data_IF_097752446145
#
_entry.id   IF_097752446145
#
_cell.length_a   1.000
_cell.length_b   1.000
_cell.length_c   1.000
_cell.angle_alpha   90.00
_cell.angle_beta   90.00
_cell.angle_gamma   90.00
#
_symmetry.space_group_name_H-M   'P 1'
#
loop_
_entity.id
_entity.type
_entity.pdbx_description
1 polymer ?
#
# COMPACT_ATOMS: atom_id res chain seq x y z
N UNK A 1 46.90 2.85 -5.73
CA UNK A 1 46.03 3.66 -6.83
C UNK A 1 45.48 2.53 -7.71
N UNK A 2 44.03 1.77 -7.48
CA UNK A 2 43.38 1.16 -8.48
C UNK A 2 43.01 2.49 -9.10
N UNK A 3 42.38 2.59 -10.23
CA UNK A 3 41.23 3.04 -10.77
C UNK A 3 39.96 2.39 -10.66
N UNK A 4 39.16 3.00 -9.63
CA UNK A 4 38.03 2.77 -9.92
C UNK A 4 37.12 2.68 -11.30
N UNK A 5 36.74 2.00 -11.83
CA UNK A 5 36.18 1.85 -12.97
C UNK A 5 34.80 2.69 -12.31
N UNK A 6 34.38 3.97 -12.82
CA UNK A 6 32.98 4.52 -13.03
C UNK A 6 32.19 4.11 -13.28
N UNK A 7 31.22 2.97 -13.12
CA UNK A 7 30.44 2.41 -13.81
C UNK A 7 29.39 2.92 -13.15
N UNK A 8 28.74 3.79 -14.17
CA UNK A 8 27.40 4.52 -14.04
C UNK A 8 26.09 3.78 -14.18
N UNK A 9 25.48 3.10 -13.36
CA UNK A 9 24.32 2.12 -13.50
C UNK A 9 23.43 3.29 -13.17
N UNK A 10 22.07 2.65 -13.59
CA UNK A 10 20.80 3.78 -12.97
C UNK A 10 20.14 3.07 -11.25
N UNK A 11 20.59 2.14 -10.85
CA UNK A 11 20.56 1.28 -9.80
C UNK A 11 21.27 2.31 -8.69
N UNK A 12 22.54 2.84 -9.04
CA UNK A 12 24.00 3.38 -8.35
C UNK A 12 23.43 5.17 -8.49
N UNK A 13 22.99 5.15 -9.57
CA UNK A 13 22.55 6.88 -9.81
C UNK A 13 21.17 7.16 -9.00
N UNK A 14 20.35 6.13 -8.57
CA UNK A 14 19.28 6.08 -7.99
C UNK A 14 19.96 6.27 -6.11
N UNK A 15 20.65 5.34 -6.07
CA UNK A 15 21.13 5.26 -4.65
C UNK A 15 22.26 6.72 -4.37
N UNK A 16 22.71 7.51 -5.14
CA UNK A 16 23.23 8.23 -4.82
C UNK A 16 22.28 10.04 -4.67
N UNK A 17 21.28 9.68 -5.59
CA UNK A 17 19.96 10.84 -5.46
C UNK A 17 19.81 10.40 -3.77
N UNK A 18 19.07 9.31 -3.21
CA UNK A 18 18.72 8.65 -2.03
C UNK A 18 20.11 9.20 -1.17
N UNK A 19 20.65 9.27 -0.82
CA UNK A 19 21.98 9.38 -0.39
C UNK A 19 22.47 10.56 0.03
N UNK A 20 22.25 11.39 -0.99
CA UNK A 20 22.43 13.01 -0.91
C UNK A 20 20.64 13.84 -0.21
N UNK A 21 19.46 12.98 -0.79
CA UNK A 21 18.53 13.88 -0.55
C UNK A 21 18.36 14.49 1.15
N UNK A 22 18.37 15.32 1.10
CA UNK A 22 18.23 16.69 2.35
C UNK A 22 16.56 17.02 2.57
N UNK A 23 16.22 17.11 3.68
CA UNK A 23 14.70 17.33 4.23
C UNK A 23 14.41 18.75 3.02
N UNK A 24 15.08 19.56 3.45
CA UNK A 24 15.23 21.35 2.75
C UNK A 24 14.83 21.03 1.44
N UNK A 25 15.70 19.91 0.54
CA UNK A 25 15.37 19.70 -1.22
C UNK A 25 13.87 19.16 -1.15
N UNK A 26 13.27 19.26 -0.13
CA UNK A 26 12.12 18.25 -0.43
C UNK A 26 11.04 19.29 -0.96
N UNK A 27 10.08 19.73 -1.64
CA UNK A 27 9.26 20.63 -2.00
C UNK A 27 7.88 20.61 -0.71
N UNK A 28 7.76 21.44 -0.03
CA UNK A 28 6.25 21.60 0.82
C UNK A 28 4.84 20.57 0.41
N UNK A 29 4.93 19.94 -0.41
CA UNK A 29 3.75 19.70 -0.91
C UNK A 29 3.93 18.10 -0.53
N UNK A 30 5.25 17.68 -0.60
CA UNK A 30 5.75 16.38 -0.74
C UNK A 30 5.51 15.91 0.37
N UNK A 31 6.43 16.76 1.22
CA UNK A 31 6.23 16.67 3.01
C UNK A 31 5.11 16.43 3.57
N UNK A 32 4.21 17.49 3.09
CA UNK A 32 2.49 17.76 3.41
C UNK A 32 1.53 16.18 3.55
N UNK A 33 2.05 15.58 1.65
CA UNK A 33 1.93 14.26 1.32
C UNK A 33 1.96 12.71 2.24
N UNK A 34 3.18 12.92 2.33
CA UNK A 34 3.97 12.01 3.48
C UNK A 34 3.40 12.15 4.53
N UNK A 35 3.28 13.11 5.32
CA UNK A 35 2.16 13.11 6.65
C UNK A 35 0.55 12.82 6.55
N UNK A 36 0.49 13.05 5.09
CA UNK A 36 -0.96 12.40 5.11
C UNK A 36 -1.32 11.11 4.67
N UNK A 37 0.02 10.31 4.25
CA UNK A 37 0.19 8.66 4.09
C UNK A 37 0.56 8.60 5.20
N UNK A 38 1.09 8.74 6.39
CA UNK A 38 1.87 8.77 7.56
C UNK A 38 0.49 8.19 8.37
N UNK A 39 -0.45 9.33 8.69
CA UNK A 39 -1.95 8.98 9.37
C UNK A 39 -3.01 8.10 8.69
N UNK A 40 -2.93 8.14 7.21
CA UNK A 40 -3.54 6.97 6.98
C UNK A 40 -3.17 5.51 7.00
N UNK A 41 -1.69 5.52 6.97
CA UNK A 41 -0.69 3.92 7.41
C UNK A 41 -1.09 3.54 9.15
N UNK A 42 -1.03 4.70 10.09
CA UNK A 42 -1.08 4.31 11.08
C UNK A 42 -2.54 4.05 11.33
N UNK A 43 -3.33 4.81 10.91
CA UNK A 43 -5.11 4.05 10.98
C UNK A 43 -5.28 2.79 10.70
N UNK A 44 -5.07 2.60 9.65
CA UNK A 44 -4.82 1.27 8.83
C UNK A 44 -4.40 0.25 9.52
N UNK A 45 -2.89 0.31 10.24
CA UNK A 45 -2.19 -0.28 11.38
C UNK A 45 -2.89 -1.11 12.72
N UNK A 46 -3.82 0.00 12.91
CA UNK A 46 -4.60 0.14 13.69
C UNK A 46 -5.46 -1.03 13.68
N UNK A 47 -6.74 -0.83 12.72
CA UNK A 47 -7.59 -1.11 12.00
C UNK A 47 -7.52 -3.01 12.08
N UNK A 48 -6.14 -3.54 11.72
CA UNK A 48 -5.57 -4.61 11.57
C UNK A 48 -5.51 -5.77 12.95
N UNK A 49 -6.27 -4.70 14.04
CA UNK A 49 -6.21 -5.53 15.55
C UNK A 49 -7.32 -6.44 15.13
N UNK A 50 -7.04 -7.32 15.62
CA UNK A 50 -7.62 -9.27 15.95
C UNK A 50 -7.97 -9.33 15.06
N UNK A 51 -7.52 -9.23 13.37
CA UNK A 51 -7.63 -9.69 12.22
C UNK A 51 -6.88 -11.33 12.75
N UNK A 52 -7.50 -12.34 12.18
CA UNK A 52 -6.80 -13.69 12.11
C UNK A 52 -5.36 -13.87 11.75
N UNK A 53 -5.14 -13.16 10.82
CA UNK A 53 -4.07 -13.60 10.09
C UNK A 53 -2.63 -12.94 10.80
N UNK A 54 -3.08 -11.82 11.48
CA UNK A 54 -2.43 -10.58 12.17
C UNK A 54 -2.23 -11.07 13.63
N UNK A 55 -3.07 -12.18 14.27
CA UNK A 55 -2.90 -12.71 15.42
C UNK A 55 -1.90 -13.67 15.37
N UNK A 56 -2.15 -14.51 14.17
CA UNK A 56 -1.04 -15.75 14.19
C UNK A 56 0.19 -15.09 13.97
N UNK A 57 0.92 -13.71 13.11
CA UNK A 57 1.93 -13.51 13.41
C UNK A 57 2.41 -13.12 14.56
N UNK A 58 1.62 -12.75 15.37
CA UNK A 58 2.19 -11.87 16.91
C UNK A 58 2.13 -13.27 17.48
N UNK A 59 1.65 -14.25 17.64
CA UNK A 59 2.05 -15.40 17.90
C UNK A 59 3.09 -16.03 17.63
N UNK A 60 3.71 -16.16 16.40
CA UNK A 60 4.80 -16.51 16.00
C UNK A 60 6.00 -15.56 16.17
N UNK A 61 5.69 -14.42 16.45
CA UNK A 61 6.64 -13.41 16.80
C UNK A 61 7.08 -13.46 18.76
N UNK A 62 6.18 -13.62 19.19
CA UNK A 62 5.89 -14.08 20.45
C UNK A 62 6.86 -15.10 20.72
N UNK A 63 7.04 -16.21 19.75
CA UNK A 63 7.45 -17.40 20.50
C UNK A 63 8.76 -17.56 19.82
N UNK A 64 9.20 -16.16 18.60
CA UNK A 64 10.38 -16.35 18.56
C UNK A 64 11.10 -15.15 18.32
N UNK A 65 10.39 -14.03 18.71
CA UNK A 65 11.10 -13.43 19.12
C UNK A 65 11.40 -12.68 20.45
N UNK A 66 11.95 -11.50 20.84
CA UNK A 66 11.93 -10.98 22.61
C UNK A 66 10.57 -10.85 23.08
N UNK A 67 10.55 -11.33 24.57
CA UNK A 67 9.39 -10.24 25.15
C UNK A 67 9.23 -9.13 25.19
N UNK A 68 10.22 -8.18 24.89
CA UNK A 68 10.10 -7.05 24.81
C UNK A 68 11.19 -6.59 24.44
N UNK A 69 11.03 -4.78 23.84
CA UNK A 69 12.16 -4.29 23.05
C UNK A 69 12.00 -2.70 22.86
N UNK A 70 12.80 -2.33 22.21
CA UNK A 70 12.63 -0.70 21.76
C UNK A 70 11.12 -0.61 20.98
N UNK A 71 10.90 -1.56 20.39
CA UNK A 71 9.91 -1.14 18.92
C UNK A 71 8.33 -1.35 19.29
N UNK A 72 7.07 -0.61 18.77
CA UNK A 72 5.99 -0.89 19.48
C UNK A 72 5.25 -1.56 18.19
N UNK A 73 4.65 -2.88 18.71
CA UNK A 73 3.43 -3.24 17.91
C UNK A 73 2.32 -2.66 18.10
N UNK A 74 1.65 -1.98 17.25
CA UNK A 74 0.03 -0.88 17.23
C UNK A 74 -0.86 -2.10 17.47
N UNK A 75 -0.93 -2.99 16.92
CA UNK A 75 -2.45 -3.74 17.05
C UNK A 75 -2.22 -4.50 18.51
N UNK A 76 -1.54 -4.54 19.23
CA UNK A 76 -1.58 -5.20 20.91
C UNK A 76 -0.92 -4.18 21.90
N UNK A 77 -0.12 -3.44 21.44
CA UNK A 77 0.66 -2.24 22.03
C UNK A 77 1.28 -2.46 23.04
N UNK A 78 2.60 -3.92 22.75
CA UNK A 78 3.69 -4.48 23.20
C UNK A 78 4.93 -3.95 22.54
N UNK A 79 5.36 -4.21 23.24
CA UNK A 79 6.99 -3.64 22.27
C UNK A 79 8.06 -4.83 22.30
N UNK A 80 8.81 -5.15 21.03
CA UNK A 80 9.48 -6.54 20.60
C UNK A 80 10.91 -5.62 19.84
N UNK A 81 11.38 -6.29 19.35
CA UNK A 81 12.98 -6.57 18.62
C UNK A 81 12.35 -5.69 16.74
N UNK A 82 12.72 -4.48 16.54
CA UNK A 82 12.37 -4.04 15.57
C UNK A 82 11.81 -4.74 14.15
N UNK A 83 12.48 -5.87 14.28
CA UNK A 83 12.56 -6.76 13.50
C UNK A 83 11.08 -7.06 12.87
N UNK A 84 10.60 -7.72 14.46
CA UNK A 84 9.73 -8.20 14.70
C UNK A 84 8.16 -7.17 14.62
N UNK A 85 8.76 -6.08 15.16
CA UNK A 85 7.82 -4.64 15.27
C UNK A 85 7.73 -4.43 13.74
N UNK A 86 8.27 -4.49 12.89
CA UNK A 86 7.93 -4.20 11.89
C UNK A 86 7.20 -4.82 10.70
N UNK A 87 7.43 -6.44 10.84
CA UNK A 87 6.94 -7.66 10.42
C UNK A 87 5.33 -7.52 11.13
N UNK A 88 5.26 -7.36 12.27
CA UNK A 88 3.64 -7.13 12.96
C UNK A 88 2.95 -6.03 12.12
N UNK A 89 3.24 -5.32 12.57
CA UNK A 89 2.60 -3.85 11.75
C UNK A 89 2.88 -3.64 10.31
N UNK A 90 3.61 -4.36 9.70
CA UNK A 90 3.34 -4.42 8.27
C UNK A 90 2.18 -5.50 7.47
N UNK A 91 1.86 -6.29 8.29
CA UNK A 91 1.03 -7.53 8.08
C UNK A 91 -0.30 -6.64 8.63
N UNK A 92 -0.21 -5.75 9.97
CA UNK A 92 -1.86 -5.26 10.07
C UNK A 92 -1.81 -4.12 9.46
N UNK A 93 -0.53 -3.29 8.77
CA UNK A 93 -1.02 -2.59 7.66
C UNK A 93 -1.80 -2.73 6.64
N UNK A 94 -1.99 -3.98 6.25
CA UNK A 94 -2.42 -4.36 5.04
C UNK A 94 -3.97 -5.26 4.90
N UNK A 95 -4.28 -5.55 6.56
CA UNK A 95 -5.44 -6.79 6.75
C UNK A 95 -6.47 -6.35 6.19
N UNK A 96 -6.68 -4.62 6.39
CA UNK A 96 -8.18 -4.29 6.04
C UNK A 96 -8.48 -3.96 4.50
N UNK A 97 -7.14 -3.70 4.08
CA UNK A 97 -7.58 -3.43 2.43
C UNK A 97 -7.82 -2.01 2.32
N UNK A 98 -7.50 -1.37 3.46
CA UNK A 98 -7.35 0.44 3.30
C UNK A 98 -6.06 0.90 3.37
N UNK A 99 -4.82 0.62 3.35
CA UNK A 99 -4.08 1.17 3.01
C UNK A 99 -4.04 1.81 1.48
N UNK A 100 -2.85 3.15 1.54
CA UNK A 100 -2.54 3.50 -0.06
C UNK A 100 -2.32 2.45 -1.47
N UNK A 101 -2.00 3.36 -1.90
CA UNK A 101 -1.64 2.66 -3.34
C UNK A 101 -1.14 3.49 -4.36
N UNK A 102 0.10 3.39 -4.69
CA UNK A 102 0.81 4.19 -6.15
C UNK A 102 0.29 3.37 -7.38
N UNK A 103 -0.60 4.09 -8.18
CA UNK A 103 -1.52 3.46 -9.46
C UNK A 103 -0.10 2.50 -10.65
N UNK A 104 0.75 3.96 -10.74
CA UNK A 104 1.73 3.55 -11.86
C UNK A 104 2.64 2.01 -11.73
N UNK A 105 2.98 1.90 -10.08
CA UNK A 105 3.76 1.16 -9.95
C UNK A 105 3.08 -0.48 -9.36
N UNK A 106 1.76 -0.17 -8.99
CA UNK A 106 0.92 -1.16 -8.34
C UNK A 106 1.34 -1.58 -6.80
N UNK A 107 1.98 -0.90 -5.93
CA UNK A 107 2.59 -0.77 -5.42
C UNK A 107 1.88 -0.32 -4.13
N UNK A 108 2.06 -0.81 -2.58
CA UNK A 108 1.53 -0.20 -1.66
C UNK A 108 2.03 0.06 -0.76
N UNK A 109 2.97 1.17 -0.71
CA UNK A 109 4.35 1.56 0.18
C UNK A 109 4.16 1.66 1.32
N UNK A 110 3.02 2.23 1.89
CA UNK A 110 2.99 2.89 3.22
C UNK A 110 3.16 1.60 4.22
N UNK A 111 2.57 0.31 3.87
CA UNK A 111 2.36 -0.91 4.81
C UNK A 111 3.56 -1.55 4.64
N UNK A 112 4.79 -1.04 4.07
CA UNK A 112 5.91 -1.79 3.95
C UNK A 112 6.98 -0.66 4.44
N UNK A 113 7.11 0.91 4.06
CA UNK A 113 8.03 1.68 4.59
C UNK A 113 7.92 2.38 5.84
N UNK A 114 6.56 2.46 6.33
CA UNK A 114 6.45 3.22 7.51
C UNK A 114 6.69 2.23 8.21
N UNK A 115 6.02 0.77 8.52
CA UNK A 115 6.38 -0.48 9.50
C UNK A 115 7.78 -0.58 9.60
N UNK A 116 8.53 -0.44 8.50
CA UNK A 116 10.05 -0.93 8.69
C UNK A 116 10.78 0.57 9.54
N UNK A 117 10.49 2.26 8.83
CA UNK A 117 11.01 3.13 9.12
C UNK A 117 10.99 3.74 10.10
N UNK A 118 9.53 3.49 10.67
CA UNK A 118 9.01 3.36 12.55
C UNK A 118 9.81 2.78 13.92
N UNK A 119 9.93 1.44 13.43
CA UNK A 119 10.04 0.70 14.61
C UNK A 119 11.78 0.77 14.08
N UNK A 120 12.51 1.14 13.24
CA UNK A 120 14.01 1.26 13.54
C UNK A 120 14.36 2.50 13.91
N UNK A 121 13.12 3.32 13.40
CA UNK A 121 13.90 5.29 14.15
C UNK A 121 13.25 4.93 15.71
N UNK A 122 12.42 4.06 16.35
CA UNK A 122 12.25 3.99 17.62
C UNK A 122 13.20 3.21 18.35
N UNK A 123 14.18 2.41 17.69
CA UNK A 123 15.28 1.83 18.14
C UNK A 123 16.18 2.76 18.24
N UNK A 124 16.65 3.42 17.47
CA UNK A 124 17.74 4.48 17.04
C UNK A 124 17.76 5.45 17.86
N UNK A 125 16.58 6.04 18.35
CA UNK A 125 16.33 7.60 18.83
C UNK A 125 15.64 8.52 18.16
N UNK A 126 15.11 8.09 16.30
CA UNK A 126 15.41 9.58 15.76
C UNK A 126 14.01 10.28 15.43
N UNK A 127 14.46 11.37 15.04
CA UNK A 127 13.65 12.56 14.86
C UNK A 127 12.18 12.36 14.23
N UNK A 128 11.12 13.15 14.00
CA UNK A 128 10.36 13.30 13.27
C UNK A 128 10.41 13.45 11.12
N UNK A 129 11.59 14.47 11.42
CA UNK A 129 11.95 15.01 10.80
C UNK A 129 12.36 13.98 10.20
N UNK A 130 13.81 13.02 10.73
CA UNK A 130 14.40 12.02 10.07
C UNK A 130 13.59 10.94 9.43
N UNK A 131 12.66 10.58 9.92
CA UNK A 131 11.13 9.76 9.52
C UNK A 131 10.89 10.33 8.34
N UNK A 132 10.32 11.02 8.56
CA UNK A 132 9.62 11.99 6.95
C UNK A 132 10.51 11.90 6.04
N UNK A 133 11.87 12.40 6.35
CA UNK A 133 13.01 12.26 5.06
C UNK A 133 12.95 10.56 4.82
N UNK A 134 13.66 9.56 5.44
CA UNK A 134 13.52 8.56 5.24
C UNK A 134 12.50 7.48 4.51
N UNK A 135 10.92 8.15 5.20
CA UNK A 135 9.53 7.66 4.24
C UNK A 135 9.72 8.00 2.84
N UNK A 136 10.48 9.40 2.44
CA UNK A 136 10.22 9.85 1.04
C UNK A 136 11.00 9.21 0.39
N UNK A 137 12.54 9.02 0.97
CA UNK A 137 13.44 8.16 0.15
C UNK A 137 12.90 6.98 0.20
N UNK A 138 12.02 6.24 0.68
CA UNK A 138 11.67 4.60 0.56
C UNK A 138 10.58 4.79 -0.49
N UNK A 139 9.36 5.80 -0.71
CA UNK A 139 8.60 5.91 -1.19
C UNK A 139 9.24 6.42 -3.02
N UNK A 140 9.94 6.99 -3.20
CA UNK A 140 10.57 7.49 -4.01
C UNK A 140 11.49 6.06 -4.59
N UNK A 141 11.86 5.24 -3.53
CA UNK A 141 12.66 4.39 -4.38
C UNK A 141 11.80 3.16 -4.67
N UNK A 142 11.18 2.90 -3.92
CA UNK A 142 9.79 1.79 -3.96
C UNK A 142 8.97 2.31 -5.50
N UNK A 143 8.69 3.15 -5.87
CA UNK A 143 8.06 3.16 -6.88
C UNK A 143 8.56 3.17 -7.66
N UNK A 144 9.62 4.00 -8.20
CA UNK A 144 10.48 3.96 -9.24
C UNK A 144 11.12 2.55 -9.42
N UNK A 145 11.05 1.53 -8.62
CA UNK A 145 11.40 0.08 -8.88
C UNK A 145 10.21 -0.51 -9.27
N UNK A 146 9.26 -0.17 -8.77
CA UNK A 146 8.10 -0.97 -9.53
C UNK A 146 7.59 -0.53 -10.88
N UNK A 147 7.70 0.92 -11.09
CA UNK A 147 7.73 1.10 -12.62
C UNK A 147 8.76 0.34 -13.24
N UNK A 148 9.94 0.12 -12.69
CA UNK A 148 10.67 -0.16 -13.61
C UNK A 148 10.67 -1.85 -13.72
N UNK A 149 9.78 -2.35 -12.92
CA UNK A 149 9.22 -3.84 -12.91
C UNK A 149 8.36 -4.27 -14.33
N UNK A 150 7.50 -3.12 -14.59
CA UNK A 150 6.74 -3.20 -15.36
C UNK A 150 5.23 -4.02 -15.34
N UNK A 151 4.52 -4.08 -16.35
CA UNK A 151 3.24 -5.07 -16.20
C UNK A 151 3.24 -6.70 -15.75
N UNK A 152 4.41 -6.93 -16.56
CA UNK A 152 4.53 -8.53 -16.67
C UNK A 152 4.74 -9.02 -15.53
N UNK A 153 5.70 -8.20 -14.16
CA UNK A 153 5.59 -8.72 -13.01
C UNK A 153 4.57 -8.91 -12.22
N UNK A 154 3.55 -7.73 -12.05
CA UNK A 154 2.67 -7.84 -11.42
C UNK A 154 1.95 -8.86 -11.61
N UNK A 155 1.47 -9.71 -13.21
CA UNK A 155 0.93 -11.09 -13.17
C UNK A 155 1.12 -12.39 -12.36
N UNK A 156 2.58 -12.30 -11.86
CA UNK A 156 2.49 -13.52 -11.02
C UNK A 156 3.12 -12.95 -9.70
N UNK A 157 3.84 -11.97 -9.52
CA UNK A 157 4.50 -11.84 -8.68
C UNK A 157 3.29 -10.46 -7.83
N UNK A 158 3.28 -10.49 -6.63
CA UNK A 158 2.74 -8.89 -5.67
C UNK A 158 3.81 -8.11 -5.49
N UNK A 159 3.79 -7.05 -6.55
CA UNK A 159 4.90 -5.64 -6.38
C UNK A 159 5.06 -5.42 -4.70
N UNK A 160 4.01 -5.41 -3.83
CA UNK A 160 4.40 -5.28 -2.77
C UNK A 160 5.47 -5.94 -2.01
N UNK A 161 4.85 -7.25 -2.14
CA UNK A 161 6.08 -8.12 -1.43
C UNK A 161 7.38 -8.20 -1.91
N UNK A 162 7.77 -8.03 -3.17
CA UNK A 162 8.63 -8.08 -4.13
C UNK A 162 9.54 -6.58 -3.26
N UNK A 163 9.16 -5.39 -4.47
CA UNK A 163 9.42 -4.44 -4.65
C UNK A 163 9.45 -3.55 -3.00
N UNK A 164 8.35 -3.99 -2.83
CA UNK A 164 8.24 -3.12 -1.09
C UNK A 164 9.38 -3.71 -0.31
N UNK A 165 9.60 -4.97 -0.47
CA UNK A 165 11.12 -5.14 0.56
C UNK A 165 12.36 -4.10 0.23
N UNK A 166 12.70 -3.74 -0.98
CA UNK A 166 13.53 -2.82 -1.11
C UNK A 166 13.20 -1.64 -0.99
N UNK A 167 11.73 -1.07 -0.92
CA UNK A 167 11.99 0.12 -0.25
C UNK A 167 11.92 0.15 0.92
N UNK A 168 11.36 -0.61 1.49
CA UNK A 168 11.56 -0.72 3.49
C UNK A 168 13.60 -0.94 3.46
N UNK A 169 14.14 -1.32 2.77
CA UNK A 169 15.51 -1.31 2.58
C UNK A 169 16.10 0.25 2.36
N UNK A 170 15.32 1.20 1.29
CA UNK A 170 16.23 2.07 0.96
C UNK A 170 15.64 3.12 2.14
N UNK A 171 14.66 2.96 2.53
CA UNK A 171 14.29 3.44 3.59
C UNK A 171 14.64 3.40 4.81
N UNK A 172 15.19 2.53 5.54
CA UNK A 172 16.05 2.48 6.65
C UNK A 172 17.08 2.75 6.39
N UNK A 173 18.08 2.20 5.04
CA UNK A 173 19.57 2.97 5.23
C UNK A 173 19.24 4.04 4.18
N UNK A 174 18.44 5.00 4.45
CA UNK A 174 18.68 6.53 4.68
C UNK A 174 18.35 7.13 6.24
N UNK A 175 17.61 6.48 6.32
CA UNK A 175 17.01 6.69 8.31
C UNK A 175 18.88 6.66 9.06
N UNK A 176 19.71 5.82 8.72
CA UNK A 176 20.75 5.43 9.32
C UNK A 176 21.63 6.12 8.70
N UNK A 177 21.61 6.62 7.61
CA UNK A 177 22.86 7.98 6.90
C UNK A 177 23.29 7.05 6.06
N UNK A 178 23.46 5.64 5.74
CA UNK A 178 24.38 5.19 5.27
C UNK A 178 24.70 6.24 3.50
N UNK A 179 25.72 5.69 3.24
CA UNK A 179 26.18 6.72 1.42
C UNK A 179 25.56 6.03 0.33
N UNK A 180 25.80 6.32 -0.75
CA UNK A 180 25.12 5.35 -1.72
C UNK A 180 25.74 3.96 -1.90
N UNK A 181 26.96 4.05 -1.60
CA UNK A 181 27.39 2.43 -1.65
C UNK A 181 26.91 1.54 -0.97
N UNK A 182 26.48 2.03 0.83
CA UNK A 182 25.55 1.07 1.96
C UNK A 182 24.22 0.95 0.93
N UNK A 183 23.68 2.23 0.87
CA UNK A 183 22.05 1.50 0.27
C UNK A 183 22.12 0.99 -0.95
N UNK A 184 22.95 1.08 -1.97
CA UNK A 184 23.09 -0.22 -3.30
C UNK A 184 23.21 -1.55 -2.16
N UNK A 185 24.24 -1.65 -1.10
CA UNK A 185 24.51 -2.99 -0.68
C UNK A 185 23.12 -2.75 0.17
N UNK A 186 22.10 -2.92 0.79
CA UNK A 186 21.02 -3.04 1.28
C UNK A 186 20.51 -3.65 0.71
N UNK A 187 19.75 -2.79 -0.94
CA UNK A 187 19.37 -3.01 -2.14
C UNK A 187 19.56 -4.46 -2.27
N UNK A 188 20.94 -4.71 -2.77
CA UNK A 188 21.34 -5.86 -3.01
C UNK A 188 20.75 -7.34 -2.32
N UNK A 189 21.11 -7.45 -0.81
CA UNK A 189 20.41 -8.39 -0.06
C UNK A 189 19.15 -7.99 -0.03
N UNK A 190 18.05 -6.88 -0.26
CA UNK A 190 16.97 -7.02 -0.29
C UNK A 190 16.18 -8.02 -1.44
N UNK A 191 16.64 -7.64 -2.91
CA UNK A 191 16.16 -7.61 -4.18
C UNK A 191 16.54 -9.24 -3.95
N UNK A 192 17.65 -9.96 -3.46
CA UNK A 192 18.16 -11.34 -3.63
C UNK A 192 17.18 -12.57 -2.52
N UNK A 193 15.98 -11.37 -1.86
CA UNK A 193 15.37 -12.49 -0.57
C UNK A 193 13.56 -12.09 -1.13
N UNK A 194 13.59 -10.77 -1.78
CA UNK A 194 12.50 -10.49 -2.46
C UNK A 194 11.23 -11.36 -3.20
N UNK A 195 10.04 -11.51 -2.20
CA UNK A 195 9.25 -12.96 -3.10
C UNK A 195 7.80 -12.23 -2.66
N UNK A 196 7.22 -12.79 -3.56
CA UNK A 196 5.35 -12.88 -2.98
C UNK A 196 4.79 -12.94 -4.22
N UNK A 197 3.97 -14.11 -4.28
CA UNK A 197 3.05 -15.02 -5.46
C UNK A 197 2.02 -14.77 -5.03
N UNK A 198 0.79 -14.65 -6.34
CA UNK A 198 -0.66 -14.34 -6.12
C UNK A 198 -1.57 -15.50 -5.87
N UNK A 199 -0.74 -16.60 -5.94
CA UNK A 199 -1.43 -17.87 -5.73
C UNK A 199 -2.55 -18.10 -4.50
N UNK A 200 -2.00 -16.89 -3.35
CA UNK A 200 -3.43 -17.29 -2.38
C UNK A 200 -4.80 -16.76 -2.57
N UNK A 201 -5.02 -15.88 -4.10
CA UNK A 201 -6.45 -15.53 -4.63
C UNK A 201 -7.44 -16.87 -4.04
N UNK A 202 -6.92 -17.88 -5.11
CA UNK A 202 -7.18 -18.84 -5.34
C UNK A 202 -8.44 -19.71 -3.87
N UNK A 203 -7.41 -19.93 -3.00
CA UNK A 203 -7.68 -20.38 -1.80
C UNK A 203 -8.09 -19.38 -0.76
N UNK A 204 -7.97 -18.13 -0.96
CA UNK A 204 -8.26 -17.45 0.11
C UNK A 204 -7.13 -17.27 1.12
N UNK A 205 -5.85 -17.77 0.68
CA UNK A 205 -5.22 -17.87 2.35
C UNK A 205 -4.51 -16.63 2.56
N UNK A 206 -4.19 -16.75 4.36
CA UNK A 206 -3.67 -16.04 4.70
C UNK A 206 -2.50 -15.01 4.61
N UNK A 207 -1.71 -16.38 3.61
CA UNK A 207 -0.49 -16.05 3.01
C UNK A 207 -0.19 -14.29 2.30
N UNK A 208 -1.03 -13.81 2.03
CA UNK A 208 -1.08 -12.47 1.40
C UNK A 208 -0.33 -11.73 2.51
N UNK A 209 -0.71 -11.63 3.76
CA UNK A 209 -0.03 -10.60 5.02
C UNK A 209 1.55 -10.96 4.70
N UNK A 210 2.09 -12.46 4.78
CA UNK A 210 3.28 -12.16 4.35
C UNK A 210 4.07 -11.48 3.88
N UNK A 211 3.28 -11.01 2.25
CA UNK A 211 3.88 -10.20 1.64
C UNK A 211 4.72 -8.59 2.63
N UNK A 212 3.13 -7.82 3.24
CA UNK A 212 4.10 -6.67 3.63
C UNK A 212 4.94 -6.90 4.97
N UNK A 213 4.37 -7.84 5.53
CA UNK A 213 4.92 -8.32 6.69
C UNK A 213 6.39 -8.94 6.52
N UNK A 214 7.00 -9.52 5.67
CA UNK A 214 8.31 -10.15 5.22
C UNK A 214 8.97 -8.98 4.77
N UNK A 215 8.11 -8.16 3.41
CA UNK A 215 9.00 -6.86 3.00
C UNK A 215 9.45 -6.32 3.65
N UNK A 216 8.40 -5.65 5.15
CA UNK A 216 8.82 -4.82 6.20
C UNK A 216 9.71 -5.08 6.93
N UNK A 217 9.83 -6.54 7.29
CA UNK A 217 10.98 -7.10 7.76
C UNK A 217 12.42 -7.28 7.37
N UNK A 218 12.24 -7.99 6.48
CA UNK A 218 13.54 -8.27 5.62
C UNK A 218 14.05 -7.13 4.85
N UNK A 219 13.23 -5.70 4.54
CA UNK A 219 14.03 -4.69 4.34
C UNK A 219 14.56 -3.83 5.73
N UNK A 220 13.93 -3.71 6.31
CA UNK A 220 14.80 -3.20 7.36
C UNK A 220 16.33 -4.05 7.81
N UNK A 221 16.29 -5.59 7.96
CA UNK A 221 17.32 -6.44 8.05
C UNK A 221 18.30 -6.14 7.01
N UNK A 222 18.16 -5.74 5.75
CA UNK A 222 19.19 -5.51 4.52
C UNK A 222 19.73 -4.18 4.66
N UNK A 223 19.26 -3.31 5.72
CA UNK A 223 19.54 -2.31 6.21
C UNK A 223 20.70 -2.19 6.89
N UNK A 224 20.26 -2.55 8.01
CA UNK A 224 20.92 -3.53 9.21
C UNK A 224 22.44 -4.16 9.03
N UNK A 225 22.10 -4.92 7.96
CA UNK A 225 23.48 -5.86 7.15
C UNK A 225 24.14 -4.87 6.64
N UNK A 226 23.53 -4.08 5.77
CA UNK A 226 24.80 -3.37 4.84
C UNK A 226 25.54 -2.64 6.05
N UNK A 227 24.40 -1.57 7.06
CA UNK A 227 25.50 -0.60 8.34
C UNK A 227 26.58 -1.25 8.68
N UNK A 228 26.50 -2.77 9.35
CA UNK A 228 27.23 -3.59 9.58
C UNK A 228 28.68 -4.29 8.32
N UNK A 229 28.48 -3.62 7.21
CA UNK A 229 29.54 -4.06 5.99
C UNK A 229 29.18 -5.03 5.31
N UNK A 230 27.89 -5.96 5.47
CA UNK A 230 27.55 -7.20 4.67
C UNK A 230 27.06 -6.47 3.57
N UNK A 231 27.85 -7.42 2.29
CA UNK A 231 27.78 -7.15 0.98
C UNK A 231 26.82 -7.52 0.34
N UNK A 232 25.69 -6.97 -0.71
CA UNK A 232 24.74 -7.60 -1.96
C UNK A 232 25.32 -7.25 -2.95
N UNK A 233 24.18 -7.76 -3.92
CA UNK A 233 24.92 -7.48 -5.45
C UNK A 233 24.52 -5.96 -6.30
N UNK A 234 25.48 -5.65 -6.73
CA UNK A 234 25.27 -3.96 -6.92
C UNK A 234 24.56 -3.56 -8.29
N UNK A 235 24.18 -4.81 -8.68
CA UNK A 235 23.34 -5.02 -9.87
C UNK A 235 22.07 -5.66 -9.40
N UNK A 236 21.30 -5.99 -8.82
CA UNK A 236 19.77 -6.46 -8.25
C UNK A 236 19.29 -6.29 -9.27
N UNK A 237 18.98 -5.67 -9.96
CA UNK A 237 17.57 -4.57 -10.62
C UNK A 237 18.05 -5.50 -11.84
N UNK A 238 19.06 -4.57 -12.59
CA UNK A 238 19.07 -4.73 -13.89
C UNK A 238 20.34 -5.61 -14.23
N UNK A 239 20.62 -6.47 -13.56
CA UNK A 239 21.58 -7.35 -13.89
C UNK A 239 21.34 -8.54 -13.94
N UNK A 240 21.93 -9.06 -15.25
CA UNK A 240 21.82 -10.24 -15.67
C UNK A 240 21.29 -11.48 -15.46
N UNK A 241 21.32 -11.58 -13.81
CA UNK A 241 20.55 -12.84 -13.08
C UNK A 241 20.41 -11.95 -11.64
N UNK A 242 19.44 -10.79 -12.02
CA UNK A 242 19.11 -9.91 -11.10
C UNK A 242 17.28 -9.73 -11.75
N UNK A 243 16.09 -8.92 -10.62
CA UNK A 243 15.44 -9.16 -10.27
C UNK A 243 14.68 -9.07 -11.90
N UNK A 244 14.99 -7.62 -12.21
CA UNK A 244 14.62 -7.82 -14.15
C UNK A 244 14.25 -8.88 -14.77
N UNK A 245 15.74 -9.72 -14.92
CA UNK A 245 15.92 -11.11 -15.79
C UNK A 245 14.85 -12.46 -15.36
N UNK A 246 14.30 -12.23 -13.83
CA UNK A 246 13.84 -13.32 -13.77
C UNK A 246 12.30 -12.95 -12.89
N UNK A 247 12.24 -11.66 -12.91
CA UNK A 247 10.56 -11.96 -12.66
C UNK A 247 10.13 -10.63 -13.22
N UNK A 248 10.93 -10.47 -14.16
CA UNK A 248 9.82 -9.57 -15.53
C UNK A 248 10.48 -9.85 -16.84
N UNK A 249 9.66 -9.53 -18.10
CA UNK A 249 9.66 -9.53 -19.40
C UNK A 249 9.69 -8.31 -19.83
N UNK A 250 8.87 -6.81 -19.34
CA UNK A 250 9.38 -6.48 -19.80
C UNK A 250 9.66 -4.41 -18.98
N UNK A 251 10.90 -5.13 -17.96
CA UNK A 251 11.46 -4.15 -17.91
C UNK A 251 11.81 -3.08 -18.10
N UNK A 252 11.88 -1.24 -17.35
CA UNK A 252 12.52 -1.14 -18.17
C UNK A 252 13.08 0.20 -17.13
N UNK A 253 15.15 -0.12 -17.27
CA UNK A 253 15.70 0.65 -16.54
C UNK A 253 15.71 2.05 -16.73
N UNK A 254 15.41 3.15 -17.65
CA UNK A 254 14.67 4.57 -17.31
C UNK A 254 14.18 4.79 -16.10
N UNK A 255 13.09 3.89 -15.83
CA UNK A 255 12.33 4.51 -14.80
C UNK A 255 13.08 4.68 -13.08
N UNK A 256 13.93 3.98 -13.23
CA UNK A 256 15.16 4.05 -11.83
C UNK A 256 15.57 5.46 -11.90
N UNK A 257 15.27 6.37 -12.98
CA UNK A 257 15.81 7.63 -12.67
C UNK A 257 15.31 8.90 -13.23
N UNK A 258 14.29 8.61 -13.14
CA UNK A 258 12.86 9.05 -14.31
C UNK A 258 13.09 10.21 -13.63
N UNK A 259 13.38 11.84 -13.85
CA UNK A 259 13.07 13.26 -13.38
C UNK A 259 13.71 13.07 -11.48
N UNK A 260 14.59 12.58 -11.18
CA UNK A 260 14.76 12.54 -9.55
C UNK A 260 15.05 13.84 -9.40
N UNK A 261 14.61 14.74 -8.68
CA UNK A 261 14.60 15.57 -7.77
C UNK A 261 13.66 17.03 -8.19
N UNK A 262 12.34 16.47 -9.57
CA UNK A 262 11.51 17.07 -10.11
C UNK A 262 10.18 16.56 -9.74
N UNK A 263 10.48 15.31 -10.31
CA UNK A 263 9.27 14.09 -9.99
C UNK A 263 9.36 13.77 -8.71
N UNK A 264 8.16 13.65 -8.02
CA UNK A 264 8.38 13.24 -6.78
C UNK A 264 6.99 11.99 -6.72
N UNK A 265 7.65 10.73 -6.87
CA UNK A 265 6.50 10.03 -7.02
C UNK A 265 6.22 9.72 -5.65
N UNK A 266 6.05 10.21 -4.70
CA UNK A 266 5.61 10.05 -3.16
C UNK A 266 4.40 11.00 -3.35
N UNK A 267 4.34 12.05 -4.05
CA UNK A 267 3.32 12.98 -3.87
C UNK A 267 2.33 12.54 -5.10
N UNK A 268 2.39 11.43 -6.03
CA UNK A 268 1.94 10.73 -6.97
C UNK A 268 1.07 9.27 -6.39
N UNK A 269 0.79 9.50 -5.33
CA UNK A 269 0.33 7.85 -4.61
C UNK A 269 -0.95 8.21 -3.99
N UNK A 270 -2.00 7.61 -4.83
CA UNK A 270 -3.73 7.59 -3.95
C UNK A 270 -3.56 7.21 -2.62
N UNK A 271 -5.06 7.32 -2.62
CA UNK A 271 -5.21 6.41 -0.83
C UNK A 271 -6.63 5.88 -1.38
N UNK A 272 -6.74 4.66 -0.85
CA UNK A 272 -8.05 3.81 -1.08
C UNK A 272 -9.16 4.48 -0.07
N UNK A 273 -10.19 5.09 -1.18
CA UNK A 273 -11.73 5.70 -0.39
C UNK A 273 -12.57 4.26 0.23
N UNK A 274 -12.38 3.33 -0.34
CA UNK A 274 -13.10 2.29 -0.01
C UNK A 274 -12.37 0.70 0.28
N UNK A 275 -13.02 0.31 1.38
CA UNK A 275 -11.90 -0.38 2.13
C UNK A 275 -11.94 -1.87 0.92
N UNK A 276 -11.36 -2.07 -0.14
CA UNK A 276 -11.09 -3.26 -0.54
C UNK A 276 -9.87 -3.52 -1.85
N UNK A 277 -9.86 -3.97 -2.67
CA UNK A 277 -9.09 -3.80 -3.89
C UNK A 277 -8.70 -2.81 -4.56
N UNK A 278 -8.22 -2.18 -4.86
CA UNK A 278 -7.78 -1.21 -5.43
C UNK A 278 -9.06 -1.30 -6.86
N UNK A 279 -8.39 -2.23 -7.76
CA UNK A 279 -9.95 -2.54 -9.32
C UNK A 279 -10.94 -2.14 -9.03
N UNK A 280 -11.18 -2.83 -7.71
CA UNK A 280 -13.06 -2.16 -7.76
C UNK A 280 -13.48 -0.71 -7.27
N UNK A 281 -12.55 0.06 -7.30
CA UNK A 281 -12.72 1.64 -6.67
C UNK A 281 -13.02 2.66 -8.02
N UNK A 282 -12.63 2.50 -9.62
CA UNK A 282 -12.93 3.01 -10.30
C UNK A 282 -14.80 3.46 -10.79
N UNK A 283 -14.75 1.72 -10.34
CA UNK A 283 -16.33 1.02 -11.39
C UNK A 283 -17.30 1.68 -10.06
N UNK A 284 -16.82 1.36 -9.18
CA UNK A 284 -17.65 1.62 -7.54
C UNK A 284 -17.89 3.46 -7.77
N UNK A 285 -16.82 4.41 -8.19
CA UNK A 285 -17.05 5.48 -7.96
C UNK A 285 -17.94 6.03 -9.32
N UNK A 286 -17.83 5.58 -10.78
CA UNK A 286 -18.80 5.38 -11.84
C UNK A 286 -19.79 4.86 -11.54
N UNK A 287 -20.46 4.18 -10.63
CA UNK A 287 -21.90 3.72 -10.34
C UNK A 287 -22.00 4.76 -9.42
N UNK A 288 -21.70 4.84 -8.10
CA UNK A 288 -21.70 6.31 -7.83
C UNK A 288 -22.69 7.31 -8.00
N UNK A 289 -21.64 7.96 -8.91
CA UNK A 289 -21.67 9.04 -9.77
C UNK A 289 -22.98 9.29 -10.63
N UNK A 290 -22.97 8.00 -11.11
CA UNK A 290 -24.42 7.54 -11.85
C UNK A 290 -25.83 7.41 -11.41
N UNK A 291 -25.42 6.84 -10.03
CA UNK A 291 -26.97 6.37 -9.66
C UNK A 291 -27.06 7.94 -8.74
N UNK A 292 -26.56 8.80 -8.56
CA UNK A 292 -26.95 10.23 -7.84
C UNK A 292 -26.74 11.05 -8.97
N UNK A 293 -26.67 10.95 -10.19
CA UNK A 293 -26.83 12.07 -11.53
C UNK A 293 -27.95 11.79 -11.77
N UNK A 294 -28.80 10.67 -12.01
CA UNK A 294 -29.47 10.16 -12.71
C UNK A 294 -31.31 9.53 -11.91
N UNK A 295 -30.49 9.77 -10.14
CA UNK A 295 -31.85 9.35 -9.37
C UNK A 295 -32.08 8.23 -9.36
N UNK A 296 -31.31 7.20 -9.44
CA UNK A 296 -31.91 6.02 -9.36
C UNK A 296 -31.41 4.92 -8.30
N UNK A 297 -32.09 4.20 -7.79
CA UNK A 297 -32.19 3.55 -6.36
C UNK A 297 -31.26 1.89 -7.23
N UNK A 298 -31.08 1.28 -6.04
CA UNK A 298 -30.22 -0.08 -6.51
C UNK A 298 -31.35 -1.16 -6.98
N UNK A 299 -32.63 -1.20 -6.63
CA UNK A 299 -34.00 -1.78 -7.03
C UNK A 299 -34.28 -1.41 -8.41
N UNK A 300 -33.69 -0.35 -8.90
CA UNK A 300 -34.09 0.11 -10.11
C UNK A 300 -33.62 -0.26 -11.54
N UNK A 301 -32.23 -0.64 -10.73
CA UNK A 301 -30.43 -1.22 -12.04
C UNK A 301 -31.38 -2.77 -11.85
N UNK A 302 -31.41 -2.82 -13.67
CA UNK A 302 -31.78 -4.60 -13.62
C UNK A 302 -30.09 -5.31 -14.11
N UNK A 303 -29.01 -4.49 -14.86
CA UNK A 303 -27.79 -5.22 -14.89
C UNK A 303 -26.57 -3.86 -14.86
N UNK A 304 -25.40 -4.23 -14.47
CA UNK A 304 -24.25 -3.53 -14.45
C UNK A 304 -23.19 -4.07 -14.94
N UNK A 305 -22.91 -3.44 -16.20
CA UNK A 305 -21.30 -3.60 -16.94
C UNK A 305 -20.08 -2.79 -16.72
N UNK A 306 -19.20 -3.22 -15.86
CA UNK A 306 -18.23 -2.81 -15.36
C UNK A 306 -16.99 -2.81 -16.87
N UNK A 307 -16.56 -1.91 -17.46
CA UNK A 307 -15.19 -1.67 -18.13
C UNK A 307 -14.79 -1.85 -17.33
N UNK A 308 -13.37 -2.41 -17.53
CA UNK A 308 -12.27 -2.74 -16.82
C UNK A 308 -10.79 -3.27 -18.02
N UNK A 309 -9.61 -2.56 -17.21
CA UNK A 309 -8.47 -3.31 -17.59
C UNK A 309 -8.18 -5.10 -17.76
N UNK A 310 -7.28 -5.81 -18.39
CA UNK A 310 -7.31 -7.34 -18.07
C UNK A 310 -6.82 -7.43 -16.56
N UNK A 311 -5.82 -6.94 -16.02
CA UNK A 311 -5.52 -6.86 -14.53
C UNK A 311 -6.26 -7.09 -13.31
N UNK A 312 -7.68 -6.20 -13.59
CA UNK A 312 -8.86 -5.96 -12.66
C UNK A 312 -9.52 -8.09 -13.26
N UNK A 313 -9.42 -7.79 -14.36
CA UNK A 313 -10.04 -9.77 -14.47
C UNK A 313 -9.75 -10.55 -14.07
N UNK A 314 -8.28 -10.46 -14.17
CA UNK A 314 -7.38 -11.32 -13.39
C UNK A 314 -7.21 -11.79 -11.92
N UNK A 315 -7.76 -10.39 -10.96
CA UNK A 315 -7.18 -10.42 -9.66
C UNK A 315 -8.87 -10.92 -9.04
N UNK A 316 -9.86 -10.02 -9.63
CA UNK A 316 -11.28 -9.90 -9.10
C UNK A 316 -12.42 -11.18 -9.82
N UNK A 317 -11.55 -11.33 -10.76
CA UNK A 317 -12.41 -13.01 -11.57
C UNK A 317 -12.52 -13.92 -11.01
N UNK A 318 -11.49 -14.68 -10.20
CA UNK A 318 -11.61 -15.95 -9.12
C UNK A 318 -12.66 -15.81 -8.84
N UNK A 319 -13.30 -14.84 -7.65
CA UNK A 319 -14.22 -14.15 -6.93
C UNK A 319 -15.61 -13.72 -7.10
N UNK A 320 -16.52 -14.80 -7.43
CA UNK A 320 -17.85 -13.73 -8.20
C UNK A 320 -18.55 -14.32 -6.67
N UNK A 321 -18.33 -15.27 -6.31
CA UNK A 321 -19.37 -15.67 -5.06
C UNK A 321 -18.67 -15.64 -3.64
N UNK A 322 -18.59 -14.49 -3.06
CA UNK A 322 -17.43 -14.48 -1.62
C UNK A 322 -18.25 -15.42 -0.93
N UNK A 323 -16.97 -16.20 0.00
CA UNK A 323 -17.62 -16.73 1.25
C UNK A 323 -16.69 -16.37 1.95
N UNK A 324 -16.21 -15.14 2.52
CA UNK A 324 -15.83 -14.76 3.46
C UNK A 324 -15.56 -13.39 3.20
N UNK A 325 -15.41 -12.56 4.11
CA UNK A 325 -14.87 -10.86 4.23
C UNK A 325 -13.78 -10.38 3.19
N UNK A 326 -13.14 -11.20 3.22
CA UNK A 326 -11.55 -11.01 2.45
C UNK A 326 -11.60 -11.48 1.85
N UNK A 327 -12.18 -12.51 0.70
CA UNK A 327 -12.68 -12.85 -0.59
C UNK A 327 -13.98 -11.90 -0.91
N UNK A 328 -14.55 -11.43 -0.37
CA UNK A 328 -15.84 -10.10 -0.20
C UNK A 328 -14.78 -8.91 -0.73
N UNK A 329 -13.91 -8.48 -0.45
CA UNK A 329 -13.16 -7.17 -0.91
C UNK A 329 -12.55 -7.38 -2.23
N UNK A 330 -12.95 -8.42 -2.55
CA UNK A 330 -11.85 -8.58 -3.71
C UNK A 330 -12.84 -9.11 -5.01
N UNK A 331 -13.97 -8.81 -4.39
CA UNK A 331 -15.46 -9.35 -5.69
C UNK A 331 -16.14 -8.07 -6.26
N UNK A 332 -15.95 -7.82 -6.98
CA UNK A 332 -16.32 -6.31 -8.25
C UNK A 332 -18.30 -6.00 -7.81
N UNK A 333 -18.83 -7.36 -7.98
CA UNK A 333 -20.29 -7.34 -7.74
C UNK A 333 -20.59 -6.73 -6.40
N UNK A 334 -19.37 -7.65 -5.29
CA UNK A 334 -19.91 -7.20 -4.14
C UNK A 334 -19.61 -5.85 -3.41
N UNK A 335 -18.56 -5.06 -4.35
CA UNK A 335 -18.00 -3.73 -3.84
C UNK A 335 -19.15 -2.95 -4.57
N UNK A 336 -19.72 -3.07 -5.53
CA UNK A 336 -20.66 -2.81 -6.22
C UNK A 336 -22.14 -2.06 -5.52
N UNK A 337 -22.61 -3.69 -5.18
CA UNK A 337 -23.68 -3.94 -4.26
C UNK A 337 -23.54 -3.00 -3.12
N UNK A 338 -22.35 -3.04 -1.97
CA UNK A 338 -22.60 -2.18 -0.83
C UNK A 338 -22.56 -0.69 -1.11
N UNK A 339 -22.02 -0.67 -2.55
CA UNK A 339 -21.90 1.33 -2.74
C UNK A 339 -23.51 1.54 -2.99
N UNK A 340 -24.03 0.57 -4.05
CA UNK A 340 -25.52 0.46 -4.31
C UNK A 340 -26.42 0.64 -3.33
N UNK A 341 -26.47 -0.04 -2.47
CA UNK A 341 -27.80 -0.45 -1.30
C UNK A 341 -27.34 0.73 -0.55
N UNK A 342 -26.31 1.12 0.21
CA UNK A 342 -25.51 1.65 1.34
C UNK A 342 -25.06 2.88 0.87
N UNK A 343 -24.55 2.89 -0.09
CA UNK A 343 -24.12 4.37 -0.64
C UNK A 343 -22.71 4.58 0.01
N UNK A 344 -21.93 3.18 0.30
CA UNK A 344 -20.33 3.24 0.59
C UNK A 344 -20.24 2.08 0.64
N UNK A 345 -18.86 1.16 0.58
CA UNK A 345 -17.90 0.17 0.89
C UNK A 345 -16.81 -0.06 1.81
N UNK A 346 -17.01 0.90 3.35
CA UNK A 346 -16.10 0.74 3.87
C UNK A 346 -15.94 -0.69 5.18
N UNK A 347 -15.51 -0.81 6.14
CA UNK A 347 -14.94 -1.59 7.36
C UNK A 347 -16.66 -1.63 7.58
N UNK A 348 -17.15 -1.33 8.62
CA UNK A 348 -18.34 -1.56 8.87
C UNK A 348 -19.72 -2.30 7.88
N UNK A 349 -19.61 -1.50 6.90
CA UNK A 349 -20.86 -1.87 5.61
C UNK A 349 -20.16 -3.54 5.25
N UNK A 350 -18.51 -3.62 5.09
CA UNK A 350 -18.15 -5.10 5.07
C UNK A 350 -18.64 -5.92 5.52
N UNK A 351 -18.10 -6.04 6.96
CA UNK A 351 -18.91 -6.78 8.27
C UNK A 351 -20.24 -7.06 8.22
N UNK A 352 -21.00 -5.92 8.28
CA UNK A 352 -22.43 -6.03 8.44
C UNK A 352 -23.22 -6.92 7.31
N UNK A 353 -22.93 -6.64 6.00
CA UNK A 353 -24.02 -6.57 5.07
C UNK A 353 -23.42 -7.43 3.74
N UNK A 354 -21.84 -7.58 3.37
CA UNK A 354 -21.04 -8.21 2.68
C UNK A 354 -21.39 -9.33 1.95
N UNK A 355 -21.76 -10.33 3.39
CA UNK A 355 -22.07 -11.74 2.86
C UNK A 355 -23.82 -12.02 3.66
N UNK A 356 -24.43 -11.00 4.53
CA UNK A 356 -25.63 -11.30 5.27
C UNK A 356 -26.63 -10.62 4.66
N UNK A 357 -26.50 -9.44 3.64
CA UNK A 357 -27.89 -8.76 3.28
C UNK A 357 -28.09 -9.19 1.52
N UNK A 358 -29.22 -9.40 1.59
CA UNK A 358 -29.65 -10.54 0.51
C UNK A 358 -29.65 -9.27 -0.38
N UNK A 359 -30.20 -7.85 -0.51
CA UNK A 359 -30.10 -6.86 -1.12
C UNK A 359 -28.82 -6.88 -2.01
N UNK A 360 -27.91 -6.77 -1.34
CA UNK A 360 -26.19 -6.54 -1.77
C UNK A 360 -25.74 -7.95 -2.78
N UNK A 361 -26.83 -8.99 -2.17
CA UNK A 361 -26.60 -10.37 -2.56
C UNK A 361 -26.83 -10.40 -3.98
N UNK A 362 -28.42 -9.78 -4.34
CA UNK A 362 -28.98 -9.87 -5.61
C UNK A 362 -28.27 -8.98 -5.95
N UNK A 363 -27.92 -7.37 -5.79
CA UNK A 363 -27.27 -6.26 -6.79
C UNK A 363 -25.67 -7.27 -7.13
N UNK A 364 -24.99 -7.88 -6.45
CA UNK A 364 -24.20 -8.85 -7.25
C UNK A 364 -24.13 -9.36 -8.00
N UNK A 365 -25.65 -10.27 -8.33
CA UNK A 365 -25.87 -10.88 -9.19
C UNK A 365 -26.21 -10.03 -10.65
N UNK A 366 -26.33 -8.91 -10.49
CA UNK A 366 -26.42 -8.20 -11.72
C UNK A 366 -25.23 -7.20 -12.60
N UNK A 367 -24.12 -7.78 -11.95
CA UNK A 367 -22.95 -6.83 -12.08
C UNK A 367 -21.68 -8.32 -12.96
N UNK A 368 -21.28 -7.37 -13.95
CA UNK A 368 -20.43 -8.33 -14.84
C UNK A 368 -19.11 -7.61 -15.28
N UNK A 369 -18.09 -8.02 -15.37
CA UNK A 369 -16.65 -7.40 -15.98
C UNK A 369 -16.69 -7.61 -17.36
N UNK A 370 -16.22 -6.65 -18.26
CA UNK A 370 -15.84 -6.53 -19.67
C UNK A 370 -14.60 -5.98 -19.94
N UNK A 371 -14.14 -6.09 -20.64
CA UNK A 371 -12.37 -6.24 -21.15
C UNK A 371 -12.70 -4.76 -22.04
N UNK A 372 -12.27 -3.77 -21.59
CA UNK A 372 -11.99 -2.64 -22.60
C UNK A 372 -10.52 -2.23 -23.05
N UNK A 373 -10.38 -2.09 -24.43
CA UNK A 373 -8.82 -2.06 -25.05
C UNK A 373 -8.65 -0.63 -24.57
N UNK A 374 -9.40 0.44 -24.37
CA UNK A 374 -9.38 1.67 -23.79
C UNK A 374 -8.49 2.01 -22.73
N UNK A 375 -9.44 1.44 -21.52
CA UNK A 375 -8.61 1.82 -20.04
C UNK A 375 -7.92 -0.04 -19.72
N UNK A 376 -7.41 -0.79 -21.09
CA UNK A 376 -6.99 -1.76 -20.93
C UNK A 376 -5.17 -1.08 -21.17
N UNK A 377 -5.41 0.03 -22.38
CA UNK A 377 -4.30 0.62 -22.71
C UNK A 377 -3.94 1.51 -21.96
N UNK A 378 -5.12 2.26 -21.15
CA UNK A 378 -4.09 3.31 -20.15
C UNK A 378 -3.95 3.31 -18.57
N UNK A 379 -4.02 1.59 -18.01
CA UNK A 379 -3.35 1.12 -17.18
C UNK A 379 -2.12 0.53 -17.17
N UNK A 380 -1.11 0.78 -16.34
CA UNK A 380 -1.49 1.10 -15.05
C UNK A 380 -1.42 2.67 -14.71
N UNK A 381 -1.09 3.53 -15.39
CA UNK A 381 -1.07 4.91 -15.68
C UNK A 381 -2.24 5.63 -15.36
N UNK A 382 -3.41 5.03 -15.83
CA UNK A 382 -4.51 5.87 -15.30
C UNK A 382 -5.85 4.46 -15.03
N UNK A 383 -6.25 4.65 -13.94
CA UNK A 383 -7.48 3.59 -13.36
C UNK A 383 -8.77 4.21 -13.67
N UNK A 384 -9.12 4.29 -14.84
CA UNK A 384 -10.59 4.78 -15.55
C UNK A 384 -12.02 3.82 -14.96
N UNK A 385 -12.79 4.63 -14.33
CA UNK A 385 -14.01 3.97 -13.79
C UNK A 385 -14.91 4.24 -15.16
N UNK A 386 -15.23 3.25 -16.09
CA UNK A 386 -16.46 3.18 -16.55
C UNK A 386 -17.98 2.38 -16.74
N UNK A 387 -19.03 2.58 -16.55
CA UNK A 387 -19.62 1.67 -16.62
C UNK A 387 -20.81 2.03 -17.46
N UNK A 388 -21.79 0.54 -17.39
CA UNK A 388 -23.09 0.64 -18.30
C UNK A 388 -24.10 0.31 -17.31
N UNK A 389 -25.04 0.58 -16.73
CA UNK A 389 -25.98 0.37 -16.51
C UNK A 389 -27.22 0.03 -16.94
N UNK A 390 -28.56 -1.10 -16.85
CA UNK A 390 -29.46 -1.17 -17.74
C UNK A 390 -30.61 -0.74 -16.62
N UNK A 391 -31.72 0.17 -16.69
CA UNK A 391 -32.96 0.33 -15.40
C UNK A 391 -33.79 -1.06 -15.40
N UNK A 392 -34.77 -0.97 -14.95
CA UNK A 392 -35.83 -1.96 -15.22
C UNK A 392 -36.98 -1.25 -15.67
N UNK A 393 -36.50 0.14 -16.14
CA UNK A 393 -37.39 0.82 -17.17
C UNK A 393 -37.43 0.92 -18.60
N UNK A 394 -36.28 0.35 -18.76
CA UNK A 394 -35.32 0.14 -20.02
C UNK A 394 -34.45 0.95 -20.15
N UNK A 395 -33.93 2.02 -19.79
CA UNK A 395 -33.33 2.91 -19.98
C UNK A 395 -31.81 2.61 -20.42
N UNK A 396 -31.05 2.86 -21.07
CA UNK A 396 -29.34 2.36 -20.56
C UNK A 396 -28.70 3.75 -20.32
N UNK A 397 -28.05 3.82 -18.70
CA UNK A 397 -27.43 4.78 -18.50
C UNK A 397 -26.07 4.56 -18.42
N UNK A 398 -25.06 5.19 -18.56
CA UNK A 398 -23.67 5.52 -18.83
C UNK A 398 -23.09 6.24 -17.82
N UNK A 399 -21.72 5.93 -17.30
CA UNK A 399 -21.19 7.17 -16.61
C UNK A 399 -19.38 6.82 -16.56
N UNK A 400 -18.56 7.33 -16.29
CA UNK A 400 -16.93 7.60 -16.75
C UNK A 400 -16.48 8.27 -15.33
N UNK A 401 -15.74 7.90 -15.01
CA UNK A 401 -14.86 8.75 -14.40
C UNK A 401 -13.15 8.14 -14.44
N UNK A 402 -12.61 9.79 -14.61
CA UNK A 402 -11.05 9.33 -15.54
C UNK A 402 -10.39 9.25 -13.79
N UNK A 403 -10.78 10.28 -13.14
CA UNK A 403 -9.73 10.40 -11.71
C UNK A 403 -10.54 9.67 -10.44
N UNK A 404 -10.61 8.22 -10.20
CA UNK A 404 -11.17 8.14 -9.31
C UNK A 404 -10.79 8.64 -7.72
N UNK A 405 -11.84 8.81 -6.74
CA UNK A 405 -11.99 9.48 -5.55
C UNK A 405 -10.45 8.10 -4.79
N UNK A 406 -9.51 9.60 -4.11
CA UNK A 406 -8.74 9.12 -3.47
C UNK A 406 -7.34 9.14 -4.10
N UNK A 407 -7.12 9.43 -5.59
CA UNK A 407 -6.35 9.53 -7.00
C UNK A 407 -5.39 10.91 -6.59
N UNK A 408 -4.26 11.30 -6.43
CA UNK A 408 -3.57 12.08 -6.41
C UNK A 408 -4.78 13.91 -6.89
N UNK A 409 -4.92 13.59 -8.05
CA UNK A 409 -5.71 14.76 -8.70
C UNK A 409 -7.13 15.12 -8.56
N UNK A 410 -7.48 13.67 -7.83
CA UNK A 410 -8.61 13.59 -6.73
C UNK A 410 -8.93 12.89 -5.14
N UNK A 411 -8.03 13.57 -4.55
CA UNK A 411 -7.82 12.76 -3.41
C UNK A 411 -8.50 13.47 -1.98
N UNK A 412 -7.91 12.51 -0.91
CA UNK A 412 -8.82 13.05 0.13
C UNK A 412 -8.40 14.20 0.97
N UNK A 413 -9.56 15.16 1.27
CA UNK A 413 -9.22 16.27 2.22
C UNK A 413 -8.61 15.93 3.41
N UNK A 414 -7.91 16.95 4.18
CA UNK A 414 -7.46 16.42 5.24
C UNK A 414 -8.53 16.13 6.61
N UNK A 415 -9.72 16.78 6.20
CA UNK A 415 -11.23 16.05 6.86
C UNK A 415 -11.38 14.97 6.70
N UNK A 416 -11.91 14.16 5.64
CA UNK A 416 -11.83 13.08 5.00
C UNK A 416 -10.98 12.32 5.45
N UNK A 417 -9.81 12.30 5.35
CA UNK A 417 -8.63 11.72 6.07
C UNK A 417 -8.68 11.36 7.64
N UNK A 418 -8.92 12.90 8.18
CA UNK A 418 -9.06 12.56 9.78
C UNK A 418 -10.71 11.64 10.46
N UNK A 419 -11.71 11.71 9.72
CA UNK A 419 -12.74 11.40 9.78
C UNK A 419 -12.60 9.46 9.14
N UNK A 420 -11.49 9.11 8.35
CA UNK A 420 -11.07 7.74 7.94
C UNK A 420 -10.09 7.25 8.79
N UNK A 421 -9.42 8.30 9.35
CA UNK A 421 -8.38 7.97 10.83
C UNK A 421 -9.14 7.63 12.11
N UNK A 422 -9.85 7.93 12.20
CA UNK A 422 -11.12 7.68 13.48
C UNK A 422 -12.00 6.90 13.32
N UNK A 423 -12.59 6.70 11.93
CA UNK A 423 -13.18 5.36 11.50
C UNK A 423 -12.19 4.19 11.60
N UNK A 424 -11.45 3.83 11.56
CA UNK A 424 -10.05 3.02 11.12
C UNK A 424 -10.02 2.87 12.55
N UNK A 425 -9.54 3.87 13.45
CA UNK A 425 -9.11 3.63 15.04
C UNK A 425 -10.05 2.90 15.93
N UNK A 426 -11.25 3.14 15.54
CA UNK A 426 -12.44 2.50 16.42
C UNK A 426 -12.73 1.68 15.89
N UNK A 427 -12.35 0.90 14.40
CA UNK A 427 -12.35 -0.91 14.13
C UNK A 427 -12.07 -1.43 14.95
N UNK A 428 -13.03 -2.44 15.74
CA UNK A 428 -12.78 -3.41 16.84
C UNK A 428 -12.16 -3.05 17.73
N UNK A 429 -12.70 -1.90 18.52
CA UNK A 429 -11.68 -1.12 19.27
C UNK A 429 -10.12 -0.82 19.28
N UNK A 430 -9.63 -0.54 18.25
CA UNK A 430 -8.08 -0.97 17.86
C UNK A 430 -7.56 0.66 18.99
N UNK A 431 -8.36 1.89 18.53
CA UNK A 431 -8.17 2.88 19.40
C UNK A 431 -9.37 3.76 20.17
N UNK A 432 -9.31 4.16 20.83
CA UNK A 432 -9.91 5.43 21.57
C UNK A 432 -10.33 6.46 21.08
N UNK A 433 -11.35 7.28 20.45
CA UNK A 433 -11.44 8.32 20.14
C UNK A 433 -10.34 9.54 20.61
N UNK A 434 -9.81 9.64 21.41
CA UNK A 434 -9.02 10.67 22.24
C UNK A 434 -7.68 10.03 22.08
N UNK A 435 -7.36 8.65 21.69
CA UNK A 435 -6.08 8.16 21.42
C UNK A 435 -5.93 8.60 19.62
N UNK A 436 -6.93 8.18 19.09
CA UNK A 436 -6.44 8.84 17.54
C UNK A 436 -6.58 10.45 17.45
N UNK A 437 -7.28 11.22 18.06
CA UNK A 437 -7.26 12.14 18.03
C UNK A 437 -5.52 12.84 18.62
N UNK A 438 -5.16 12.65 19.28
CA UNK A 438 -3.78 12.71 19.85
C UNK A 438 -2.85 11.89 19.33
N UNK A 439 -2.92 10.99 18.01
CA UNK A 439 -2.08 10.63 16.84
C UNK A 439 -2.64 11.52 15.91
N UNK A 440 -3.30 12.21 15.35
CA UNK A 440 -3.95 13.14 14.60
C UNK A 440 -3.01 14.19 14.70
N UNK A 441 -3.24 14.42 15.73
CA UNK A 441 -2.59 16.07 16.10
C UNK A 441 -0.76 15.64 16.41
N UNK A 442 -0.43 14.99 16.31
CA UNK A 442 0.91 14.18 16.58
C UNK A 442 1.94 14.53 14.94
N UNK A 443 0.46 13.71 14.30
CA UNK A 443 1.27 13.51 12.64
C UNK A 443 1.31 14.83 12.10
N UNK A 444 0.58 15.53 12.30
CA UNK A 444 0.09 16.36 11.46
C UNK A 444 1.67 17.98 11.84
N UNK A 445 1.86 17.94 13.05
CA UNK A 445 3.38 18.28 13.85
C UNK A 445 4.80 17.26 13.66
N UNK A 446 4.65 16.27 13.00
CA UNK A 446 5.23 15.08 12.94
C UNK A 446 6.64 15.89 12.74
N UNK A 447 7.20 16.40 12.20
CA UNK A 447 8.72 16.89 11.47
C UNK A 447 9.35 17.87 13.30
N UNK A 448 8.36 18.12 13.55
CA UNK A 448 8.82 18.87 15.22
C UNK A 448 9.23 17.75 16.21
N UNK A 449 8.65 16.48 16.01
CA UNK A 449 8.67 15.55 17.04
C UNK A 449 10.42 14.93 17.12
N UNK A 450 10.59 15.17 18.38
CA UNK A 450 11.90 14.52 19.12
C UNK A 450 12.30 13.16 19.05
N UNK A 451 11.02 12.53 18.98
CA UNK A 451 11.06 11.24 18.51
C UNK A 451 9.95 11.01 17.71
N UNK A 452 9.55 9.28 17.35
CA UNK A 452 8.36 8.59 16.95
C UNK A 452 7.78 7.54 18.09
N UNK A 453 8.26 7.45 19.39
CA UNK A 453 7.86 6.29 20.30
C UNK A 453 6.56 6.67 20.89
N UNK A 454 5.87 5.59 21.06
CA UNK A 454 4.82 5.52 22.03
C UNK A 454 4.04 6.33 21.58
N UNK A 455 3.14 5.26 20.52
CA UNK A 455 1.68 6.36 18.96
C UNK A 455 0.49 5.69 19.86
N UNK A 456 0.80 4.64 20.88
CA UNK A 456 -0.09 4.29 21.28
C UNK A 456 0.02 3.98 22.82
N UNK A 457 -0.93 4.40 24.22
CA UNK A 457 -0.28 3.70 25.73
C UNK A 457 -0.24 2.36 25.63
N UNK A 458 0.91 2.18 26.46
CA UNK A 458 0.71 0.67 26.81
C UNK A 458 -0.84 -0.46 27.32
N UNK A 459 -1.16 -1.30 26.74
CA UNK A 459 -2.53 -2.15 27.13
C UNK A 459 -2.06 -2.18 28.61
N UNK A 460 -3.31 -1.50 28.64
CA UNK A 460 -3.53 -1.90 30.97
C UNK A 460 -4.03 -3.04 31.02
#
# INVERSE_FOLDING_TARGET
MSQAADTTYPTRQLCEFLANLKLADVPAPVIERTKDLFLDWIASAIAGKDAPAVRKLQEFAAAMGPSDGAAEVLVDRRRTSPYFAALINGASSHVVEQDDVHNGSVLHPAAVVFPAVVAAAQAEGKTGAEVLLASIAGYEAGIRIGEFMGRSHYRVFHTTGTVGTLAAAAAVAKLFGLDAEGINQALGSAGTQAAGLWEFLRDAADSKQLHTAKAAADGLQSAWLARAGFTGAKQILEGAQGMAAGMSSDANPACLTDGLGTRWATAETSFKFFASCRHTHPAADALKALMQREGVGADQIASVTTHVHQGAIDVLGPVVNPASIHQAKFSMGTVLGLVAVHGHAGLGEFEQHALQDPAVAAFRGKVEMELDPEINAAYPRQWIGRVTAKTTDGRTLAARVDVPKGDPDNTLSRPELEAKALQLGAFRQGASEAEMRAIIARVWSLEQAPNVNDWLPAAR
#
